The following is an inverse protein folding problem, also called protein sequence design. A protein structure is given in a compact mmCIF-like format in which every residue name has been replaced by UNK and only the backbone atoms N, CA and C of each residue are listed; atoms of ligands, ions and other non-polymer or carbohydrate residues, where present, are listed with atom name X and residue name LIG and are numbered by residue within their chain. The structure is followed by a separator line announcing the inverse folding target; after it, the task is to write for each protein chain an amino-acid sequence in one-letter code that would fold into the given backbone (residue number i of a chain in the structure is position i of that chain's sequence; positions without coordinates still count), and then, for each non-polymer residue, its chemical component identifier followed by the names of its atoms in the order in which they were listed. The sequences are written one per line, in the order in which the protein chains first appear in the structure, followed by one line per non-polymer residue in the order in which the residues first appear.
data_IF_100912599334
#
_entry.id   IF_100912599334
#
_cell.length_a   1.000
_cell.length_b   1.000
_cell.length_c   1.000
_cell.angle_alpha   90.00
_cell.angle_beta   90.00
_cell.angle_gamma   90.00
#
_symmetry.space_group_name_H-M   'P 1'
#
loop_
_entity.id
_entity.type
_entity.pdbx_description
1 polymer ?
#
# COMPACT_ATOMS: atom_id res chain seq x y z
N UNK A 1 -26.61 9.74 41.42
CA UNK A 1 -26.39 10.53 40.41
C UNK A 1 -24.95 10.56 39.57
N UNK A 2 -24.31 9.65 38.94
CA UNK A 2 -22.86 9.80 38.65
C UNK A 2 -22.67 10.27 37.37
N UNK A 3 -22.30 11.63 37.17
CA UNK A 3 -22.13 12.14 35.91
C UNK A 3 -20.71 11.45 34.95
N UNK A 4 -20.82 10.91 34.26
CA UNK A 4 -20.26 10.62 33.30
C UNK A 4 -18.66 11.29 33.16
N UNK A 5 -17.72 11.69 33.34
CA UNK A 5 -16.45 12.42 32.57
C UNK A 5 -16.54 12.37 31.25
N UNK A 6 -16.10 13.68 30.45
CA UNK A 6 -16.22 13.29 29.32
C UNK A 6 -14.87 12.70 28.53
N UNK A 7 -13.87 12.44 29.20
CA UNK A 7 -12.90 11.92 28.76
C UNK A 7 -13.10 10.37 28.18
N UNK A 8 -14.03 9.87 28.84
CA UNK A 8 -14.25 7.89 28.42
C UNK A 8 -15.22 8.46 26.75
N UNK A 9 -15.34 8.91 26.64
CA UNK A 9 -16.46 9.03 25.05
C UNK A 9 -15.33 9.46 24.09
N UNK A 10 -13.92 9.76 24.40
CA UNK A 10 -12.69 9.92 23.36
C UNK A 10 -12.09 8.66 22.97
N UNK A 11 -12.19 7.62 23.58
CA UNK A 11 -11.00 6.43 23.76
C UNK A 11 -11.98 5.49 22.64
N UNK A 12 -13.39 5.52 22.24
CA UNK A 12 -13.80 4.84 21.53
C UNK A 12 -13.61 5.03 19.50
N UNK A 13 -13.15 6.01 19.61
CA UNK A 13 -12.70 6.62 17.71
C UNK A 13 -11.46 6.02 17.42
N UNK A 14 -10.52 5.76 17.78
CA UNK A 14 -9.28 5.28 17.24
C UNK A 14 -9.61 3.40 17.30
N UNK A 15 -10.57 2.78 16.42
CA UNK A 15 -10.45 1.79 15.52
C UNK A 15 -9.27 2.08 14.31
N UNK A 16 -8.18 1.06 14.65
CA UNK A 16 -6.61 1.48 13.48
C UNK A 16 -7.38 1.35 12.18
N UNK A 17 -7.02 2.30 11.87
CA UNK A 17 -7.31 1.89 9.97
C UNK A 17 -7.19 1.24 9.56
N UNK A 18 -7.42 0.13 9.05
CA UNK A 18 -7.20 -1.16 8.17
C UNK A 18 -6.07 -0.23 7.20
N UNK A 19 -5.19 -0.58 7.38
CA UNK A 19 -3.91 -0.21 5.88
C UNK A 19 -3.42 -0.87 4.97
N UNK A 20 -4.85 -1.09 4.69
CA UNK A 20 -4.77 -1.81 2.78
C UNK A 20 -4.72 -0.83 1.73
N UNK A 21 -4.44 -1.40 1.09
CA UNK A 21 -3.84 -1.26 -0.35
C UNK A 21 -5.01 -1.74 -1.50
N UNK A 22 -5.31 -1.23 -2.75
CA UNK A 22 -5.92 -1.34 -3.77
C UNK A 22 -5.06 -2.53 -4.68
N UNK A 23 -5.45 -3.69 -5.85
CA UNK A 23 -4.66 -3.80 -6.55
C UNK A 23 -3.55 -2.74 -7.28
N UNK A 24 -2.45 -3.25 -8.03
CA UNK A 24 -1.91 -2.08 -8.47
C UNK A 24 -2.92 -1.84 -9.85
N UNK A 25 -2.69 0.03 -10.00
CA UNK A 25 -3.43 0.41 -11.36
C UNK A 25 -4.64 0.86 -10.62
N UNK A 26 -5.31 -0.34 -10.31
CA UNK A 26 -6.51 0.41 -9.53
C UNK A 26 -6.98 1.64 -9.25
N UNK A 27 -8.44 2.69 -10.11
CA UNK A 27 -8.94 3.88 -10.20
C UNK A 27 -8.70 4.25 -8.63
N UNK A 28 -9.15 5.46 -8.72
CA UNK A 28 -9.41 6.05 -6.99
C UNK A 28 -10.60 5.69 -6.40
N UNK A 29 -10.61 5.45 -5.49
CA UNK A 29 -12.13 4.46 -4.12
C UNK A 29 -13.17 4.48 -4.85
N UNK A 30 -13.51 5.63 -4.87
CA UNK A 30 -14.78 5.77 -5.82
C UNK A 30 -14.90 5.06 -7.02
N UNK A 31 -14.55 5.57 -8.20
CA UNK A 31 -14.68 5.20 -9.33
C UNK A 31 -14.31 3.30 -9.54
N UNK A 32 -13.36 2.98 -8.30
CA UNK A 32 -12.92 1.75 -8.38
C UNK A 32 -13.99 0.95 -7.46
N UNK A 33 -15.12 1.21 -6.91
CA UNK A 33 -16.25 0.52 -6.35
C UNK A 33 -17.13 0.62 -7.13
N UNK A 34 -17.27 1.93 -7.70
CA UNK A 34 -18.49 1.78 -9.35
C UNK A 34 -17.77 0.71 -10.34
N UNK A 35 -16.84 0.15 -10.25
CA UNK A 35 -16.43 -0.66 -11.50
C UNK A 35 -16.61 -2.15 -11.06
N UNK A 36 -15.89 -2.23 -9.42
CA UNK A 36 -15.52 -3.67 -9.31
C UNK A 36 -17.13 -3.84 -8.80
N UNK A 37 -17.43 -5.47 -10.04
CA UNK A 37 -18.48 -5.89 -9.71
C UNK A 37 -17.78 -7.51 -8.54
N UNK A 38 -17.34 -7.40 -8.11
CA UNK A 38 -16.80 -8.53 -7.00
C UNK A 38 -16.78 -10.21 -7.42
N UNK A 39 -16.28 -9.88 -8.60
CA UNK A 39 -15.90 -11.30 -9.10
C UNK A 39 -14.79 -12.40 -9.07
N UNK A 40 -13.73 -11.88 -8.12
CA UNK A 40 -12.68 -12.63 -7.46
C UNK A 40 -11.86 -13.11 -8.38
N UNK A 41 -11.93 -12.64 -9.57
CA UNK A 41 -10.63 -13.03 -10.93
C UNK A 41 -9.24 -12.16 -10.27
N UNK A 42 -9.15 -11.21 -9.88
CA UNK A 42 -7.93 -10.93 -9.83
C UNK A 42 -7.34 -11.51 -8.24
N UNK A 43 -7.82 -12.03 -7.55
CA UNK A 43 -7.38 -12.83 -6.26
C UNK A 43 -6.57 -14.54 -7.02
N UNK A 44 -7.55 -15.13 -7.70
CA UNK A 44 -7.28 -16.19 -8.60
C UNK A 44 -6.12 -16.02 -9.15
N UNK A 45 -5.78 -15.09 -10.29
CA UNK A 45 -4.73 -14.79 -11.42
C UNK A 45 -3.07 -14.69 -10.61
N UNK A 46 -3.19 -14.43 -9.39
CA UNK A 46 -2.38 -13.60 -8.42
C UNK A 46 -1.29 -14.57 -8.14
N UNK A 47 -0.66 -14.47 -8.70
CA UNK A 47 0.86 -15.83 -8.41
C UNK A 47 1.29 -15.56 -6.65
N UNK A 48 1.64 -14.29 -6.40
CA UNK A 48 1.85 -14.11 -5.03
C UNK A 48 0.80 -14.41 -4.15
N UNK A 49 -0.46 -14.48 -4.17
CA UNK A 49 -1.81 -14.33 -3.66
C UNK A 49 -1.80 -13.16 -2.31
N UNK A 50 -1.12 -12.40 -2.81
CA UNK A 50 -1.25 -10.95 -1.96
C UNK A 50 -2.75 -10.28 -1.83
N UNK A 51 -3.72 -10.60 -2.97
CA UNK A 51 -5.10 -9.78 -3.11
C UNK A 51 -6.05 -10.93 -1.62
N UNK A 52 -6.75 -10.20 -1.44
CA UNK A 52 -7.55 -10.94 -0.39
C UNK A 52 -9.19 -9.70 -0.62
N UNK A 53 -10.20 -10.14 0.06
CA UNK A 53 -11.12 -9.98 -0.39
C UNK A 53 -11.98 -9.47 1.24
N UNK A 54 -12.67 -7.86 1.19
CA UNK A 54 -13.18 -7.31 2.04
C UNK A 54 -14.60 -8.16 2.60
N UNK A 55 -14.68 -8.95 3.57
CA UNK A 55 -15.99 -9.50 4.12
C UNK A 55 -16.46 -8.03 5.09
N UNK A 56 -18.35 -8.68 5.17
CA UNK A 56 -19.18 -7.69 5.66
C UNK A 56 -18.93 -6.66 7.23
N UNK A 57 -17.67 -7.64 7.57
CA UNK A 57 -17.35 -6.55 8.61
C UNK A 57 -16.61 -5.08 8.44
N UNK A 58 -15.77 -5.23 7.71
CA UNK A 58 -15.44 -4.11 6.90
C UNK A 58 -16.46 -2.79 6.44
N UNK A 59 -17.57 -3.22 6.34
CA UNK A 59 -18.37 -2.01 5.65
C UNK A 59 -19.09 -2.91 4.36
N UNK A 60 -20.69 -2.57 4.05
CA UNK A 60 -21.40 -3.11 2.79
C UNK A 60 -20.65 -2.65 1.88
N UNK A 61 -20.54 -1.32 1.57
CA UNK A 61 -19.47 -0.88 0.35
C UNK A 61 -19.13 -1.51 -0.05
N UNK A 62 -17.45 -2.14 0.77
CA UNK A 62 -16.33 -2.37 0.17
C UNK A 62 -16.34 -3.87 0.21
N UNK A 63 -17.66 -4.46 0.91
CA UNK A 63 -17.46 -5.95 0.69
C UNK A 63 -16.83 -6.72 -0.38
N UNK A 64 -16.61 -7.97 -0.39
CA UNK A 64 -15.70 -8.45 -1.48
C UNK A 64 -15.44 -7.85 -3.01
N UNK A 65 -14.56 -6.64 -1.98
CA UNK A 65 -13.72 -6.09 -3.32
C UNK A 65 -12.31 -6.30 -2.65
N UNK A 66 -11.31 -6.34 -3.49
CA UNK A 66 -9.82 -6.87 -3.24
C UNK A 66 -9.17 -5.26 -2.67
N UNK A 67 -8.12 -6.34 -1.70
CA UNK A 67 -7.45 -5.57 -1.55
C UNK A 67 -6.11 -5.91 -0.87
N UNK A 68 -4.97 -5.35 -0.18
CA UNK A 68 -3.91 -5.95 0.08
C UNK A 68 -3.40 -5.35 1.53
N UNK A 69 -3.17 -6.53 2.39
CA UNK A 69 -1.84 -6.27 3.15
C UNK A 69 -0.61 -6.19 2.99
N UNK A 70 0.25 -5.33 2.81
CA UNK A 70 1.58 -5.01 2.20
C UNK A 70 2.60 -6.29 3.51
N UNK A 71 2.05 -6.22 4.91
CA UNK A 71 2.81 -6.65 5.84
C UNK A 71 2.60 -8.60 5.71
N UNK A 72 1.70 -8.67 5.17
CA UNK A 72 1.33 -10.08 5.34
C UNK A 72 1.85 -10.87 3.90
N UNK A 73 1.45 -9.97 2.95
CA UNK A 73 2.01 -10.52 1.26
C UNK A 73 1.59 -9.02 0.77
N UNK A 74 3.01 -9.12 0.11
CA UNK A 74 3.47 -7.99 0.02
C UNK A 74 2.82 -8.17 -1.75
N UNK A 75 3.01 -7.15 -3.23
CA UNK A 75 2.47 -7.02 -4.39
C UNK A 75 3.80 -6.90 -4.95
N UNK A 76 3.82 -8.23 -6.08
CA UNK A 76 5.04 -8.44 -6.95
C UNK A 76 5.34 -7.56 -8.24
N UNK A 77 3.85 -6.79 -8.25
CA UNK A 77 4.06 -5.69 -9.68
C UNK A 77 4.03 -6.94 -10.78
N UNK A 78 3.60 -7.64 -10.68
CA UNK A 78 3.34 -8.44 -11.68
C UNK A 78 2.15 -8.36 -13.02
N UNK A 79 1.62 -7.56 -13.04
CA UNK A 79 0.47 -6.32 -13.57
C UNK A 79 -0.99 -7.66 -13.79
N UNK A 80 -0.83 -8.80 -13.67
CA UNK A 80 -1.96 -10.07 -14.42
C UNK A 80 -3.31 -9.30 -13.59
N UNK A 81 -3.09 -9.09 -12.59
CA UNK A 81 -4.49 -8.57 -11.60
C UNK A 81 -5.50 -7.91 -12.94
N UNK A 82 -4.64 -6.64 -13.70
CA UNK A 82 -5.66 -5.87 -14.54
C UNK A 82 -5.63 -6.74 -16.09
N UNK A 83 -5.12 -7.55 -15.94
CA UNK A 83 -5.03 -8.36 -17.59
C UNK A 83 -6.49 -9.07 -17.84
N UNK A 84 -6.78 -9.48 -16.09
CA UNK A 84 -8.12 -10.65 -16.33
C UNK A 84 -9.60 -9.50 -16.04
N UNK A 85 -9.05 -8.41 -15.38
CA UNK A 85 -10.17 -7.54 -15.07
C UNK A 85 -11.50 -7.43 -15.79
N UNK A 86 -12.99 -7.39 -15.77
CA UNK A 86 -13.84 -7.45 -17.22
C UNK A 86 -14.30 -6.22 -16.79
N UNK A 87 -14.38 -4.92 -16.08
CA UNK A 87 -15.03 -3.89 -15.87
C UNK A 87 -13.88 -3.10 -15.71
N UNK A 88 -12.62 -3.59 -16.31
CA UNK A 88 -11.92 -2.26 -15.79
C UNK A 88 -11.38 -1.52 -15.00
N UNK A 89 -12.17 -1.72 -13.46
CA UNK A 89 -11.79 -1.35 -12.74
C UNK A 89 -9.79 -1.21 -11.91
N UNK A 90 -9.78 -2.29 -12.55
CA UNK A 90 -8.11 -2.64 -12.16
C UNK A 90 -7.63 -2.80 -13.56
N UNK A 91 -7.33 -1.87 -14.55
CA UNK A 91 -6.98 -1.46 -15.53
C UNK A 91 -5.37 -2.26 -16.09
N UNK A 92 -5.86 -2.52 -17.53
CA UNK A 92 -4.49 -3.40 -18.32
C UNK A 92 -3.13 -2.34 -18.24
N UNK A 93 -1.94 -2.60 -17.08
CA UNK A 93 -0.76 -2.07 -17.58
C UNK A 93 0.53 -3.11 -17.62
N UNK A 94 1.04 -2.76 -18.58
CA UNK A 94 2.34 -3.57 -18.99
C UNK A 94 3.19 -3.83 -18.14
N UNK A 95 3.85 -4.96 -17.83
CA UNK A 95 4.74 -4.99 -17.10
C UNK A 95 6.13 -4.94 -17.72
N UNK A 96 6.08 -3.31 -17.70
CA UNK A 96 7.75 -2.84 -17.74
C UNK A 96 8.04 -1.54 -17.11
N UNK A 97 8.64 -1.10 -16.26
CA UNK A 97 8.89 -0.50 -15.16
C UNK A 97 8.80 1.28 -15.40
N UNK A 98 8.73 1.43 -16.04
CA UNK A 98 8.32 2.89 -16.79
C UNK A 98 7.00 2.96 -16.57
N UNK A 99 5.74 2.16 -17.62
CA UNK A 99 4.51 1.70 -17.13
C UNK A 99 4.16 1.53 -15.66
N UNK A 100 4.56 0.70 -15.12
CA UNK A 100 4.58 0.50 -13.90
C UNK A 100 4.99 1.88 -12.79
N UNK A 101 5.96 2.59 -12.83
CA UNK A 101 5.93 3.89 -12.68
C UNK A 101 4.97 4.90 -12.31
N UNK A 102 4.87 4.87 -14.39
CA UNK A 102 3.64 6.48 -14.52
C UNK A 102 1.93 5.63 -13.99
N UNK A 103 2.04 4.38 -13.68
CA UNK A 103 0.11 4.64 -13.58
C UNK A 103 0.26 3.59 -12.40
N UNK A 104 0.89 3.07 -11.50
CA UNK A 104 0.59 2.42 -10.39
C UNK A 104 1.28 3.59 -9.45
N UNK A 105 0.25 3.86 -8.78
CA UNK A 105 0.09 4.35 -7.08
C UNK A 105 -0.95 3.97 -5.81
N UNK A 106 -0.11 2.88 -5.57
CA UNK A 106 -0.66 1.89 -4.84
C UNK A 106 -0.97 2.87 -3.09
N UNK A 107 0.40 3.69 -3.13
CA UNK A 107 0.80 4.60 -1.64
C UNK A 107 2.28 4.57 -1.95
N UNK A 108 2.40 5.11 -0.96
CA UNK A 108 3.95 5.43 -0.77
C UNK A 108 4.96 4.80 0.51
N UNK A 109 5.96 4.87 0.58
CA UNK A 109 6.83 4.21 1.75
C UNK A 109 7.18 5.23 2.50
N UNK A 110 7.23 5.08 4.06
CA UNK A 110 7.73 6.35 4.98
C UNK A 110 8.14 5.73 5.65
N UNK A 111 9.48 6.07 6.02
CA UNK A 111 10.29 5.58 7.20
C UNK A 111 10.61 5.92 8.74
N UNK A 112 9.96 5.25 9.49
CA UNK A 112 10.45 5.71 10.59
C UNK A 112 11.52 5.61 11.15
N UNK A 113 12.37 6.77 11.46
CA UNK A 113 13.60 6.87 11.30
C UNK A 113 13.88 6.28 12.91
N UNK A 114 13.44 6.81 14.08
CA UNK A 114 13.61 6.04 15.24
C UNK A 114 13.76 4.84 15.53
N UNK A 115 12.84 3.93 14.65
CA UNK A 115 12.76 2.32 14.33
C UNK A 115 13.96 2.12 13.50
N UNK A 116 14.51 3.04 12.63
CA UNK A 116 15.23 1.89 11.49
C UNK A 116 16.75 2.05 12.47
N UNK A 117 16.68 0.82 12.02
CA UNK A 117 18.64 0.21 12.49
C UNK A 117 19.62 0.80 11.44
N UNK A 118 19.31 1.43 10.56
CA UNK A 118 19.97 2.57 10.06
C UNK A 118 20.95 3.97 10.29
N UNK A 119 19.09 4.43 10.71
CA UNK A 119 19.24 5.40 11.51
C UNK A 119 19.93 5.33 12.23
N UNK A 120 19.75 4.54 13.14
CA UNK A 120 20.27 3.87 14.71
C UNK A 120 22.02 3.56 14.60
N UNK A 121 22.59 3.71 13.57
CA UNK A 121 23.96 3.61 13.64
C UNK A 121 24.20 2.12 13.08
N UNK A 122 23.05 1.33 12.75
CA UNK A 122 23.33 -0.02 12.56
C UNK A 122 23.32 -0.41 10.84
N UNK A 123 24.43 -0.75 10.12
CA UNK A 123 24.06 -1.20 8.43
C UNK A 123 23.04 -2.04 8.28
N UNK A 124 21.90 -2.42 7.51
CA UNK A 124 21.09 -2.93 7.49
C UNK A 124 20.37 -3.11 5.88
N UNK A 125 20.22 -2.10 5.42
CA UNK A 125 19.38 -1.82 3.70
C UNK A 125 18.48 -3.21 3.34
N UNK A 126 17.88 -3.66 3.96
CA UNK A 126 16.58 -4.95 3.78
C UNK A 126 15.68 -4.26 2.43
N UNK A 127 15.32 -3.30 2.85
CA UNK A 127 14.11 -2.85 2.41
C UNK A 127 14.14 -2.48 0.81
N UNK A 128 15.84 -1.55 1.05
CA UNK A 128 16.28 -1.26 -0.58
C UNK A 128 16.21 -2.38 -1.31
N UNK A 129 16.85 -3.72 -0.62
CA UNK A 129 17.88 -5.00 -1.54
C UNK A 129 16.19 -5.48 -2.15
N UNK A 130 14.66 -5.02 -0.90
CA UNK A 130 13.66 -5.85 -1.54
C UNK A 130 13.34 -5.23 -2.37
N UNK A 131 13.19 -4.00 -2.87
CA UNK A 131 12.89 -3.46 -3.83
C UNK A 131 12.90 -3.65 -5.14
N UNK A 132 11.67 -3.78 -5.91
CA UNK A 132 11.98 -4.24 -7.51
C UNK A 132 11.97 -2.85 -8.26
N UNK A 133 12.74 -1.69 -7.62
CA UNK A 133 12.41 -0.49 -8.29
C UNK A 133 13.80 0.56 -7.35
N UNK A 134 14.87 -0.16 -7.41
CA UNK A 134 16.13 -0.34 -6.64
C UNK A 134 16.93 1.37 -7.67
N UNK A 135 17.14 1.81 -6.68
CA UNK A 135 17.66 3.49 -7.15
C UNK A 135 16.76 4.39 -7.51
N UNK A 136 15.90 4.33 -8.50
CA UNK A 136 14.80 4.36 -8.85
C UNK A 136 13.80 5.55 -7.54
N UNK A 137 13.25 4.23 -6.90
CA UNK A 137 12.12 4.57 -5.78
C UNK A 137 13.09 4.40 -4.43
N UNK A 138 13.80 3.93 -4.25
CA UNK A 138 14.55 3.90 -3.13
C UNK A 138 16.09 3.97 -3.48
N UNK A 139 16.60 5.09 -2.53
CA UNK A 139 17.79 4.92 -2.36
C UNK A 139 18.90 4.95 -1.08
N UNK A 140 19.89 4.53 -0.79
CA UNK A 140 20.35 4.60 0.26
C UNK A 140 21.39 5.59 0.45
N UNK A 141 21.91 6.09 1.71
CA UNK A 141 22.92 6.85 1.67
C UNK A 141 23.49 6.35 3.11
N UNK A 142 24.08 6.58 3.78
CA UNK A 142 25.82 6.49 4.64
C UNK A 142 24.97 5.52 5.62
N UNK A 143 25.37 3.94 6.16
CA UNK A 143 25.04 3.06 6.93
C UNK A 143 23.72 2.11 6.33
N UNK A 144 23.28 2.37 4.69
CA UNK A 144 22.42 2.36 3.82
C UNK A 144 21.08 2.78 4.67
N UNK A 145 21.18 3.82 5.15
CA UNK A 145 20.10 4.46 4.93
C UNK A 145 18.76 4.83 4.32
N UNK A 146 17.55 4.29 4.20
CA UNK A 146 16.73 4.19 2.87
C UNK A 146 15.87 5.75 2.71
N UNK A 147 16.30 5.74 1.74
CA UNK A 147 15.88 7.61 1.14
C UNK A 147 14.52 7.24 0.19
N UNK A 148 13.38 7.26 0.31
CA UNK A 148 12.32 7.09 -0.14
C UNK A 148 12.17 7.79 -1.34
N UNK A 149 11.97 7.83 -2.70
CA UNK A 149 11.70 8.77 -3.93
C UNK A 149 10.13 8.55 -4.41
N UNK A 150 9.68 9.77 -5.33
CA UNK A 150 8.25 9.91 -5.74
C UNK A 150 7.92 8.94 -6.28
N UNK A 151 9.11 8.10 -7.06
CA UNK A 151 8.79 6.99 -8.29
C UNK A 151 8.66 5.52 -7.24
N UNK A 152 8.37 5.89 -5.93
CA UNK A 152 7.43 4.68 -5.38
C UNK A 152 6.29 4.55 -5.99
N UNK A 153 5.83 3.05 -6.19
CA UNK A 153 4.57 2.77 -6.15
C UNK A 153 3.87 2.15 -4.93
N UNK A 154 4.76 2.37 -3.97
CA UNK A 154 4.01 1.73 -2.60
C UNK A 154 3.66 0.32 -2.61
N UNK A 155 4.48 -1.06 -3.56
CA UNK A 155 4.11 -2.02 -3.50
C UNK A 155 4.42 -3.28 -2.23
N UNK A 156 4.53 -2.63 -1.16
CA UNK A 156 4.82 -2.83 0.73
C UNK A 156 5.90 -4.24 0.22
N UNK A 157 6.82 -4.72 -1.19
CA UNK A 157 7.66 -5.55 -0.35
C UNK A 157 9.01 -5.06 0.48
N UNK A 158 9.48 -3.45 0.37
CA UNK A 158 10.09 -2.89 1.47
C UNK A 158 9.18 -3.14 2.95
N UNK A 159 8.02 -2.65 3.51
CA UNK A 159 7.55 -3.02 4.60
C UNK A 159 7.45 -4.75 4.73
N UNK A 160 7.05 -5.00 4.00
CA UNK A 160 7.38 -7.00 4.55
C UNK A 160 8.66 -7.50 4.53
N UNK A 161 9.75 -7.35 4.19
CA UNK A 161 10.72 -7.28 4.40
C UNK A 161 11.58 -7.16 5.31
N UNK A 162 11.18 -6.11 6.36
CA UNK A 162 11.39 -5.39 7.33
C UNK A 162 11.39 -5.84 8.17
N UNK A 163 12.81 -5.78 8.88
CA UNK A 163 13.25 -7.08 10.15
C UNK A 163 12.71 -6.48 11.36
N UNK A 164 12.85 -5.00 11.57
CA UNK A 164 12.33 -4.29 12.81
C UNK A 164 10.59 -4.60 13.30
N UNK A 165 10.33 -4.92 14.69
CA UNK A 165 8.80 -4.94 14.92
C UNK A 165 9.23 -4.11 16.01
N UNK A 166 7.96 -3.29 15.90
CA UNK A 166 7.18 -2.85 14.91
C UNK A 166 8.12 -2.32 13.31
N UNK A 167 7.02 -2.46 12.22
CA UNK A 167 7.88 -2.24 11.11
C UNK A 167 8.95 -1.01 11.06
N UNK A 168 9.96 -0.60 10.94
CA UNK A 168 10.59 1.16 10.83
C UNK A 168 10.49 1.53 9.07
N UNK A 169 9.56 0.54 8.32
CA UNK A 169 9.33 1.22 6.72
C UNK A 169 7.96 0.80 6.54
N UNK A 170 6.56 1.88 6.54
CA UNK A 170 5.82 1.02 6.13
C UNK A 170 5.03 2.13 5.13
N UNK A 171 3.93 1.40 4.09
CA UNK A 171 3.16 1.96 3.02
C UNK A 171 2.36 2.65 3.81
N UNK A 172 2.02 4.18 3.29
CA UNK A 172 0.35 5.26 3.47
C UNK A 172 -0.28 4.74 2.41
N UNK A 173 -1.34 4.30 2.04
CA UNK A 173 -2.17 4.17 1.17
C UNK A 173 -2.48 5.59 1.00
N UNK A 174 -2.43 5.51 -1.34
CA UNK A 174 -3.02 6.29 -1.33
C UNK A 174 -4.62 6.66 -1.98
N UNK A 175 -4.84 7.60 -0.88
CA UNK A 175 -6.74 6.64 -0.72
C UNK A 175 -6.79 8.54 -1.35
N UNK A 176 -7.07 8.75 -2.62
CA UNK A 176 -7.45 9.23 -3.53
C UNK A 176 -7.48 11.19 -2.32
N UNK A 177 -6.58 11.76 -2.59
CA UNK A 177 -6.28 12.98 -2.15
C UNK A 177 -6.30 13.47 -3.80
N UNK A 178 -7.40 14.13 -4.06
CA UNK A 178 -6.76 15.03 -5.24
C UNK A 178 -6.06 16.24 -5.11
N UNK A 179 -5.17 15.64 -5.71
CA UNK A 179 -3.82 17.21 -6.22
C UNK A 179 -4.53 17.80 -6.60
N UNK A 180 -5.11 18.81 -6.09
CA UNK A 180 -5.10 20.26 -6.20
C UNK A 180 -3.60 20.25 -6.27
N UNK A 181 -2.81 20.60 -7.75
CA UNK A 181 -1.57 21.41 -8.26
C UNK A 181 -2.37 22.79 -8.38
N UNK A 182 -2.20 23.25 -6.87
CA UNK A 182 -2.39 24.85 -6.98
C UNK A 182 -1.13 24.97 -6.79
N UNK A 183 -0.30 25.70 -8.21
CA UNK A 183 0.87 26.51 -8.43
C UNK A 183 0.82 27.79 -7.27
N UNK A 184 2.12 28.15 -7.25
CA UNK A 184 2.90 28.94 -6.42
C UNK A 184 4.51 28.91 -6.26
#
# INVERSE_FOLDING_TARGET
MATMTPAAARAVRNKPSLRFLRPPGAHGEAKFLSKCINCGQCGEICPNRCIKFFNFENGLKSTGTPYITPREKACILCMKCGEVCPTGAIPKIKHKANEVMAKVKMGHAVVDKELCLSYQGKTCGVCYRACPLQDVAIKVGMLEQPHVKDACVGCGLCERSCIQMPQAIRIRPNRGTSHNSSEG
#
